data_IF_535512332407
#
_entry.id   IF_535512332407
#
_cell.length_a   1.000
_cell.length_b   1.000
_cell.length_c   1.000
_cell.angle_alpha   90.00
_cell.angle_beta   90.00
_cell.angle_gamma   90.00
#
_symmetry.space_group_name_H-M   'P 1'
#
loop_
_entity.id
_entity.type
_entity.pdbx_description
1 polymer ?
#
# COMPACT_ATOMS: atom_id res chain seq x y z
N UNK A 1 4.61 15.44 -19.43
CA UNK A 1 6.22 16.65 -19.87
C UNK A 1 6.31 16.25 -18.02
N UNK A 2 7.64 16.13 -17.92
CA UNK A 2 7.79 16.04 -16.39
C UNK A 2 9.60 15.72 -16.15
N UNK A 3 9.87 16.02 -14.99
CA UNK A 3 11.66 15.77 -14.49
C UNK A 3 12.17 17.43 -14.71
N UNK A 4 11.50 18.02 -14.24
CA UNK A 4 11.84 19.36 -13.26
C UNK A 4 11.99 19.10 -12.25
N UNK A 5 13.15 18.64 -11.60
CA UNK A 5 13.24 18.68 -10.09
C UNK A 5 14.12 19.97 -9.65
N UNK A 6 13.72 20.08 -8.28
CA UNK A 6 13.89 21.73 -7.44
C UNK A 6 14.37 21.33 -6.14
N UNK A 7 14.56 19.99 -5.93
CA UNK A 7 15.24 19.69 -4.82
C UNK A 7 16.94 19.54 -4.29
N UNK A 8 17.66 19.76 -5.95
CA UNK A 8 19.03 19.99 -6.00
C UNK A 8 19.56 20.96 -7.02
N UNK A 9 21.30 21.75 -6.67
CA UNK A 9 21.61 22.65 -7.67
C UNK A 9 21.21 22.19 -9.13
N UNK A 10 21.85 20.92 -9.26
CA UNK A 10 21.92 20.37 -10.75
C UNK A 10 20.30 20.59 -11.48
N UNK A 11 19.52 19.54 -10.53
CA UNK A 11 17.78 19.65 -11.00
C UNK A 11 17.62 20.71 -11.38
N UNK A 12 17.29 22.31 -11.05
CA UNK A 12 16.95 23.11 -11.22
C UNK A 12 17.91 23.97 -12.31
N UNK A 13 19.03 23.61 -12.54
CA UNK A 13 20.09 24.36 -13.27
C UNK A 13 19.79 23.79 -14.58
N UNK A 14 19.48 22.33 -14.72
CA UNK A 14 18.95 21.43 -15.61
C UNK A 14 17.45 21.66 -16.44
N UNK A 15 16.64 22.19 -15.24
CA UNK A 15 15.07 22.48 -15.38
C UNK A 15 14.63 21.38 -16.05
N UNK A 16 13.50 21.40 -16.38
CA UNK A 16 12.60 20.54 -17.04
C UNK A 16 12.49 20.60 -18.33
N UNK A 17 11.14 19.79 -18.83
CA UNK A 17 11.41 19.68 -20.36
C UNK A 17 11.24 21.26 -20.96
N UNK A 18 11.34 22.53 -20.20
CA UNK A 18 11.35 23.84 -20.98
C UNK A 18 12.69 24.48 -20.61
N UNK A 19 13.01 23.67 -20.26
CA UNK A 19 15.18 24.03 -20.21
C UNK A 19 14.92 24.83 -18.52
N UNK A 20 15.95 25.33 -18.08
CA UNK A 20 16.52 25.72 -16.63
C UNK A 20 15.23 26.47 -15.96
N UNK A 21 14.94 26.03 -14.90
CA UNK A 21 14.29 26.52 -14.03
C UNK A 21 14.93 27.65 -13.41
N UNK A 22 16.02 27.81 -13.09
CA UNK A 22 16.94 28.83 -12.74
C UNK A 22 18.07 28.85 -12.85
N UNK A 23 18.01 30.26 -13.57
CA UNK A 23 19.71 30.62 -14.20
C UNK A 23 20.64 31.35 -13.40
N UNK A 24 21.28 30.74 -12.41
CA UNK A 24 22.38 31.73 -11.37
C UNK A 24 22.80 33.39 -11.93
N UNK A 25 22.56 34.28 -11.47
CA UNK A 25 22.75 35.79 -11.89
C UNK A 25 21.88 36.06 -12.85
N UNK A 26 20.86 35.91 -12.93
CA UNK A 26 19.43 36.18 -14.46
C UNK A 26 18.43 36.17 -14.22
N UNK A 27 17.82 37.04 -13.16
CA UNK A 27 16.59 36.79 -12.98
C UNK A 27 15.17 36.69 -13.72
N UNK A 28 16.05 37.61 -15.04
CA UNK A 28 15.23 37.74 -15.86
C UNK A 28 15.03 36.84 -16.92
N UNK A 29 16.08 35.63 -16.97
CA UNK A 29 15.39 34.39 -18.07
C UNK A 29 15.32 32.83 -17.13
N UNK A 30 15.15 33.55 -15.69
CA UNK A 30 14.72 32.19 -15.13
C UNK A 30 13.51 31.80 -15.05
N UNK A 31 12.94 30.53 -15.71
CA UNK A 31 11.45 30.13 -15.93
C UNK A 31 10.45 30.31 -14.57
N UNK A 32 11.21 30.15 -13.37
CA UNK A 32 10.84 30.55 -11.80
C UNK A 32 10.36 31.88 -11.89
N UNK A 33 11.06 32.97 -12.23
CA UNK A 33 10.78 34.44 -11.65
C UNK A 33 9.56 35.00 -12.78
N UNK A 34 9.42 34.15 -13.95
CA UNK A 34 8.33 34.71 -14.96
C UNK A 34 7.23 33.66 -14.26
N UNK A 35 7.42 32.66 -13.55
CA UNK A 35 6.45 32.03 -12.87
C UNK A 35 5.53 32.90 -11.62
N UNK A 36 6.46 33.18 -10.35
CA UNK A 36 6.26 33.81 -9.47
C UNK A 36 5.66 35.07 -9.65
N UNK A 37 6.10 35.64 -11.29
CA UNK A 37 5.70 37.24 -11.24
C UNK A 37 4.29 36.85 -12.31
N UNK A 38 3.78 36.03 -12.52
CA UNK A 38 2.27 35.75 -13.52
C UNK A 38 2.87 36.14 -14.90
N UNK A 39 4.53 36.15 -15.52
CA UNK A 39 4.68 36.68 -16.60
C UNK A 39 4.47 35.04 -17.67
N UNK A 40 3.72 34.76 -18.14
CA UNK A 40 3.25 33.30 -18.61
C UNK A 40 2.26 32.40 -17.81
N UNK A 41 3.49 32.00 -16.93
CA UNK A 41 2.95 30.94 -15.78
C UNK A 41 2.64 31.68 -14.48
N UNK A 42 1.93 30.93 -13.88
CA UNK A 42 1.28 31.12 -12.89
C UNK A 42 1.45 30.43 -11.41
N UNK A 43 2.12 31.02 -10.82
CA UNK A 43 2.58 30.00 -9.49
C UNK A 43 2.87 30.82 -7.84
N UNK A 44 1.91 30.37 -7.25
CA UNK A 44 0.77 29.64 -6.87
C UNK A 44 -0.67 29.53 -7.71
N UNK A 45 -1.08 28.49 -8.19
CA UNK A 45 -1.89 29.26 -9.26
C UNK A 45 -3.49 30.55 -8.65
N UNK A 46 -3.65 29.88 -7.26
CA UNK A 46 -4.31 30.76 -6.61
C UNK A 46 -4.08 32.02 -6.18
N UNK A 47 -3.10 32.17 -6.09
CA UNK A 47 -2.37 34.06 -5.64
C UNK A 47 -1.21 34.35 -5.66
N UNK A 48 -0.84 35.04 -6.13
CA UNK A 48 0.49 35.44 -6.37
C UNK A 48 1.11 36.10 -5.08
N UNK A 49 2.26 35.35 -5.20
CA UNK A 49 3.11 35.22 -4.04
C UNK A 49 3.40 37.10 -3.61
N UNK A 50 3.09 37.52 -1.94
CA UNK A 50 3.46 38.69 -1.63
C UNK A 50 4.68 39.34 -2.36
N UNK A 51 4.91 40.83 -2.28
CA UNK A 51 6.00 41.73 -3.65
C UNK A 51 7.33 40.68 -2.46
N UNK A 52 7.34 40.99 -1.41
CA UNK A 52 8.96 40.79 -0.82
C UNK A 52 9.57 39.31 -1.20
N UNK A 53 8.50 38.34 -1.00
CA UNK A 53 9.25 37.30 -1.52
C UNK A 53 9.50 36.83 -2.82
N UNK A 54 8.59 37.40 -3.44
CA UNK A 54 8.98 37.34 -5.28
C UNK A 54 10.51 38.55 -5.27
N UNK A 55 10.96 38.94 -4.50
CA UNK A 55 11.75 40.21 -3.97
C UNK A 55 13.08 39.47 -3.36
N UNK A 56 12.72 38.69 -2.52
CA UNK A 56 13.81 37.30 -2.02
C UNK A 56 14.13 36.68 -3.17
N UNK A 57 13.27 36.07 -3.83
CA UNK A 57 13.69 35.19 -4.85
C UNK A 57 14.29 35.67 -5.62
N UNK A 58 14.52 36.76 -6.49
CA UNK A 58 14.98 37.16 -7.39
C UNK A 58 16.51 38.10 -7.02
N UNK A 59 16.13 38.34 -5.67
CA UNK A 59 17.76 38.56 -4.91
C UNK A 59 18.47 37.25 -4.57
N UNK A 60 17.85 36.66 -4.03
CA UNK A 60 18.59 34.98 -4.43
C UNK A 60 19.10 34.21 -5.89
N UNK A 61 18.64 34.64 -7.01
CA UNK A 61 18.74 34.22 -8.16
C UNK A 61 19.83 35.07 -8.46
N UNK A 62 19.65 36.52 -8.42
CA UNK A 62 20.87 37.44 -8.90
C UNK A 62 22.30 37.34 -7.94
N UNK A 63 22.57 36.93 -6.73
CA UNK A 63 23.39 36.87 -5.75
C UNK A 63 23.94 35.02 -6.43
N UNK A 64 23.64 34.51 -7.37
CA UNK A 64 23.80 33.34 -8.02
C UNK A 64 23.06 31.86 -7.46
N UNK A 65 22.35 32.10 -6.88
CA UNK A 65 21.50 31.28 -6.76
C UNK A 65 22.08 30.28 -5.70
N UNK A 66 22.51 30.33 -4.43
CA UNK A 66 23.65 29.44 -3.56
C UNK A 66 22.62 28.55 -3.14
N UNK A 67 22.87 27.26 -3.39
CA UNK A 67 22.63 26.00 -3.07
C UNK A 67 23.12 25.33 -1.63
N UNK A 68 23.18 25.38 -0.78
CA UNK A 68 23.89 24.55 0.02
C UNK A 68 23.86 22.79 0.45
N UNK A 69 22.94 22.86 -0.42
CA UNK A 69 22.08 21.51 -0.51
C UNK A 69 23.38 19.98 -1.14
N UNK A 70 24.19 19.48 -0.57
CA UNK A 70 25.17 18.58 -1.14
C UNK A 70 23.95 17.47 -1.76
N UNK A 71 22.77 17.85 -2.05
CA UNK A 71 22.06 16.69 -3.14
C UNK A 71 22.35 16.51 -4.39
N UNK A 72 22.79 15.32 -4.64
CA UNK A 72 22.89 14.40 -5.92
C UNK A 72 21.51 14.29 -5.90
N UNK A 73 20.80 14.35 -6.85
CA UNK A 73 19.08 13.60 -7.34
C UNK A 73 19.47 12.06 -7.26
N UNK A 74 18.59 12.03 -6.54
CA UNK A 74 18.41 10.61 -6.76
C UNK A 74 18.04 9.40 -7.65
N UNK A 75 19.72 8.81 -8.51
CA UNK A 75 19.88 7.99 -9.46
C UNK A 75 19.22 7.19 -8.73
N UNK A 76 17.42 6.50 -9.21
CA UNK A 76 16.78 5.54 -8.71
C UNK A 76 17.29 4.43 -11.00
N UNK A 77 18.45 3.91 -9.66
CA UNK A 77 18.37 3.03 -11.13
C UNK A 77 17.87 1.78 -11.62
N UNK A 78 16.75 1.88 -11.91
CA UNK A 78 15.46 0.73 -12.63
C UNK A 78 15.96 -0.66 -12.03
N UNK A 79 17.37 -0.97 -12.44
CA UNK A 79 17.75 -2.12 -11.93
C UNK A 79 17.69 -2.78 -10.58
N UNK A 80 17.94 -1.68 -9.60
CA UNK A 80 17.60 -2.17 -8.39
C UNK A 80 16.42 -1.78 -8.05
N UNK A 81 15.36 -1.65 -8.84
CA UNK A 81 14.07 -1.68 -8.13
C UNK A 81 13.78 -3.55 -7.47
N UNK A 82 13.44 -3.62 -6.35
CA UNK A 82 12.71 -4.69 -6.29
C UNK A 82 11.62 -5.33 -6.95
N UNK A 83 10.86 -4.67 -7.37
CA UNK A 83 10.13 -5.76 -8.36
C UNK A 83 10.18 -5.71 -10.29
N UNK A 84 11.89 -5.63 -10.45
CA UNK A 84 12.65 -5.86 -11.13
C UNK A 84 13.60 -6.72 -11.20
N UNK A 85 13.95 -7.15 -10.37
CA UNK A 85 14.71 -8.06 -9.87
C UNK A 85 14.35 -9.67 -10.15
N UNK A 86 15.13 -10.45 -10.42
CA UNK A 86 14.68 -11.62 -10.74
C UNK A 86 14.44 -12.02 -9.68
N UNK A 87 12.97 -13.27 -10.06
CA UNK A 87 13.19 -14.24 -9.03
C UNK A 87 13.66 -15.56 -8.69
N UNK A 88 14.14 -15.77 -7.29
CA UNK A 88 15.53 -16.66 -6.62
C UNK A 88 14.62 -16.92 -6.17
N UNK A 89 14.58 -18.82 -6.59
CA UNK A 89 13.86 -19.83 -5.12
C UNK A 89 15.21 -19.53 -4.38
N UNK A 90 15.18 -19.59 -2.77
CA UNK A 90 16.11 -19.55 -2.09
C UNK A 90 16.23 -21.34 -1.84
N UNK A 91 17.39 -21.62 -1.25
CA UNK A 91 17.40 -22.88 -0.73
C UNK A 91 16.95 -22.79 0.34
N UNK A 92 16.22 -24.15 1.22
CA UNK A 92 15.38 -24.59 2.07
C UNK A 92 16.51 -24.26 2.86
N UNK A 93 16.16 -23.51 4.46
CA UNK A 93 17.01 -23.81 5.59
C UNK A 93 17.16 -25.23 6.08
N UNK A 94 17.97 -25.61 6.67
CA UNK A 94 18.66 -27.12 7.50
C UNK A 94 17.94 -26.44 8.85
N UNK A 95 17.42 -27.11 9.40
CA UNK A 95 16.68 -27.19 10.58
C UNK A 95 17.27 -28.08 11.92
N UNK A 96 16.62 -27.96 13.21
CA UNK A 96 17.05 -29.08 13.86
C UNK A 96 15.74 -29.86 14.01
N UNK A 97 14.86 -29.38 13.86
CA UNK A 97 13.73 -30.02 14.37
C UNK A 97 12.79 -30.63 13.29
N UNK A 98 12.77 -31.78 12.39
CA UNK A 98 12.53 -32.14 10.96
C UNK A 98 10.86 -32.71 11.06
N UNK A 99 10.38 -33.01 12.34
CA UNK A 99 9.06 -33.42 12.33
C UNK A 99 8.00 -32.08 12.23
N UNK A 100 7.52 -30.96 12.74
CA UNK A 100 7.30 -30.06 12.41
C UNK A 100 6.72 -29.65 11.28
N UNK A 101 7.86 -29.24 10.67
CA UNK A 101 7.87 -28.58 9.17
C UNK A 101 7.16 -29.37 7.86
N UNK A 102 5.76 -29.06 7.83
CA UNK A 102 5.09 -29.62 6.88
C UNK A 102 5.44 -29.51 5.54
N UNK A 103 5.98 -28.30 4.89
CA UNK A 103 6.70 -28.03 3.81
C UNK A 103 7.85 -27.25 3.68
N UNK A 104 8.17 -26.44 2.79
CA UNK A 104 9.52 -25.77 2.55
C UNK A 104 9.63 -24.92 3.11
N UNK A 105 8.27 -24.13 3.14
CA UNK A 105 7.80 -22.81 3.85
C UNK A 105 7.84 -22.80 5.58
N UNK A 106 7.51 -23.92 6.23
CA UNK A 106 7.55 -24.23 7.42
C UNK A 106 9.21 -24.27 7.99
N UNK A 107 9.94 -24.63 7.32
CA UNK A 107 11.18 -24.58 6.99
C UNK A 107 12.34 -23.26 7.71
N UNK A 108 11.80 -22.21 6.95
CA UNK A 108 12.02 -21.01 7.28
C UNK A 108 11.77 -20.20 8.52
N UNK A 109 10.01 -20.76 8.94
CA UNK A 109 9.76 -20.39 9.81
C UNK A 109 10.45 -20.59 10.96
N UNK A 110 10.82 -22.01 11.14
CA UNK A 110 11.31 -23.06 12.00
C UNK A 110 12.73 -22.50 12.34
N UNK A 111 13.49 -21.89 11.23
CA UNK A 111 15.00 -21.53 11.53
C UNK A 111 14.57 -20.34 12.07
N UNK A 112 13.96 -19.23 11.69
CA UNK A 112 13.99 -17.91 13.13
C UNK A 112 13.74 -18.26 14.25
N UNK A 113 12.57 -19.13 14.46
CA UNK A 113 12.24 -19.65 15.68
C UNK A 113 13.64 -20.17 16.31
N UNK A 114 13.99 -21.02 16.11
CA UNK A 114 15.06 -21.56 16.35
C UNK A 114 16.34 -20.56 16.37
N UNK A 115 16.62 -19.87 15.79
CA UNK A 115 17.51 -19.37 16.06
C UNK A 115 17.61 -17.81 16.97
N UNK A 116 15.98 -18.02 17.06
CA UNK A 116 15.65 -16.93 18.45
C UNK A 116 15.13 -17.59 19.47
N UNK A 117 15.60 -18.88 19.97
CA UNK A 117 15.43 -20.25 20.64
C UNK A 117 14.14 -20.29 21.02
N UNK A 118 13.06 -20.30 20.67
CA UNK A 118 11.86 -20.38 20.29
C UNK A 118 11.38 -21.90 19.67
N UNK A 119 9.97 -22.38 19.77
CA UNK A 119 9.57 -23.50 19.67
C UNK A 119 8.39 -22.98 19.11
N UNK A 120 7.97 -23.94 18.06
CA UNK A 120 6.72 -23.72 17.66
C UNK A 120 5.47 -23.96 18.61
N UNK A 121 4.19 -23.29 18.53
CA UNK A 121 3.39 -23.43 19.32
C UNK A 121 2.45 -25.00 18.87
N UNK A 122 2.39 -25.32 19.77
CA UNK A 122 1.44 -26.72 19.41
C UNK A 122 -0.12 -26.52 18.75
N UNK A 123 -0.78 -27.56 18.21
CA UNK A 123 -1.75 -27.34 17.54
C UNK A 123 -2.98 -26.67 18.39
N UNK A 124 -3.88 -25.74 18.25
CA UNK A 124 -5.28 -25.84 18.85
C UNK A 124 -5.66 -26.87 19.19
N UNK A 125 -6.51 -27.36 20.18
CA UNK A 125 -7.36 -28.36 20.33
C UNK A 125 -8.72 -28.54 19.23
N UNK A 126 -9.45 -29.52 19.11
CA UNK A 126 -10.33 -29.31 17.38
C UNK A 126 -11.47 -28.40 17.70
N UNK A 127 -12.00 -28.31 18.97
CA UNK A 127 -12.99 -27.25 19.18
C UNK A 127 -12.75 -26.42 18.92
N UNK A 128 -11.23 -25.42 19.66
CA UNK A 128 -10.76 -24.30 19.68
C UNK A 128 -10.46 -24.15 18.37
N UNK A 129 -9.86 -25.48 16.92
CA UNK A 129 -9.60 -24.87 16.12
C UNK A 129 -10.87 -24.69 14.71
N UNK A 130 -12.02 -25.57 14.94
CA UNK A 130 -13.78 -25.47 14.40
C UNK A 130 -13.67 -24.00 14.84
N UNK A 131 -14.00 -23.60 15.68
CA UNK A 131 -14.60 -22.47 16.43
C UNK A 131 -13.74 -21.09 15.61
N UNK A 132 -12.79 -21.08 15.73
CA UNK A 132 -11.68 -20.18 15.07
C UNK A 132 -12.24 -19.88 13.42
N UNK A 133 -11.94 -21.71 12.66
CA UNK A 133 -12.33 -21.34 11.20
C UNK A 133 -13.75 -20.88 10.55
N UNK A 134 -14.76 -21.05 11.71
CA UNK A 134 -16.07 -20.78 11.53
C UNK A 134 -16.56 -19.41 11.58
N UNK A 135 -15.73 -18.77 12.57
CA UNK A 135 -15.71 -17.32 12.93
C UNK A 135 -15.09 -16.61 11.95
N UNK A 136 -14.01 -16.68 11.59
CA UNK A 136 -13.04 -16.32 10.23
C UNK A 136 -13.77 -16.28 8.82
N UNK A 137 -14.40 -17.71 8.56
CA UNK A 137 -14.90 -17.57 7.34
C UNK A 137 -16.84 -17.77 7.21
N UNK A 138 -16.83 -17.17 8.04
CA UNK A 138 -18.65 -17.43 8.39
C UNK A 138 -19.03 -16.05 9.07
N UNK A 139 -18.11 -15.75 10.25
CA UNK A 139 -18.58 -14.44 11.22
C UNK A 139 -19.33 -15.08 12.22
N UNK A 140 -19.94 -16.20 12.23
CA UNK A 140 -20.77 -17.15 12.93
C UNK A 140 -20.31 -18.00 13.92
N UNK A 141 -20.24 -18.53 15.02
CA UNK A 141 -19.91 -19.63 15.67
C UNK A 141 -20.92 -21.27 14.93
N UNK A 142 -19.73 -22.16 15.22
CA UNK A 142 -20.57 -23.23 14.45
C UNK A 142 -21.63 -23.85 15.34
N UNK A 143 -22.59 -25.05 14.59
CA UNK A 143 -23.51 -25.02 15.39
C UNK A 143 -23.77 -26.39 16.39
N UNK A 144 -24.34 -26.81 17.44
CA UNK A 144 -23.84 -28.14 17.55
C UNK A 144 -23.48 -29.42 16.86
N UNK A 145 -24.82 -29.44 15.94
CA UNK A 145 -24.42 -30.41 15.12
C UNK A 145 -23.30 -30.41 14.47
N UNK A 146 -22.96 -29.54 13.99
CA UNK A 146 -21.13 -29.04 13.46
C UNK A 146 -20.31 -29.37 14.30
N UNK A 147 -20.06 -29.30 15.37
CA UNK A 147 -19.71 -29.44 16.17
C UNK A 147 -19.45 -31.21 16.64
N UNK A 148 -20.64 -31.57 16.52
CA UNK A 148 -20.73 -33.29 16.56
C UNK A 148 -19.95 -33.89 15.66
N UNK A 149 -20.42 -33.23 14.52
CA UNK A 149 -19.90 -33.93 13.04
C UNK A 149 -18.78 -33.87 13.03
N UNK A 150 -17.36 -33.06 13.35
CA UNK A 150 -16.66 -32.63 13.43
C UNK A 150 -15.59 -33.46 14.66
N UNK A 151 -16.10 -33.13 15.74
CA UNK A 151 -15.55 -33.91 16.50
C UNK A 151 -15.35 -35.25 16.39
N UNK A 152 -16.50 -35.78 15.60
CA UNK A 152 -16.63 -37.66 15.49
C UNK A 152 -15.72 -38.07 14.02
N UNK A 153 -15.55 -36.93 12.76
CA UNK A 153 -14.87 -37.21 12.06
C UNK A 153 -13.28 -37.41 12.12
N UNK A 154 -12.67 -38.51 12.42
CA UNK A 154 -11.70 -39.17 12.66
C UNK A 154 -10.86 -39.17 10.79
N UNK A 155 -11.07 -38.70 10.41
CA UNK A 155 -10.57 -38.91 9.10
C UNK A 155 -9.68 -37.60 8.59
N UNK A 156 -8.31 -38.05 8.05
CA UNK A 156 -7.46 -37.25 8.21
C UNK A 156 -7.63 -36.04 7.36
N UNK A 157 -8.78 -35.33 6.35
CA UNK A 157 -8.94 -34.76 5.88
C UNK A 157 -10.31 -33.89 6.46
N UNK A 158 -10.70 -34.33 7.47
CA UNK A 158 -11.97 -34.05 8.60
C UNK A 158 -11.43 -32.17 8.95
N UNK A 159 -10.58 -31.77 9.09
CA UNK A 159 -10.09 -29.57 8.80
C UNK A 159 -10.84 -29.99 7.41
N UNK A 160 -10.26 -30.28 5.98
CA UNK A 160 -10.14 -29.90 5.03
C UNK A 160 -11.88 -29.71 4.53
N UNK A 161 -12.61 -30.66 4.89
CA UNK A 161 -13.54 -30.92 4.55
C UNK A 161 -15.10 -29.64 5.34
N UNK A 162 -14.10 -29.66 6.51
CA UNK A 162 -15.32 -28.20 7.36
C UNK A 162 -14.71 -27.13 6.40
N UNK A 163 -13.74 -26.71 5.94
CA UNK A 163 -13.02 -25.84 5.13
C UNK A 163 -14.10 -25.54 4.09
N UNK A 164 -13.97 -26.78 3.22
CA UNK A 164 -14.87 -26.83 1.87
C UNK A 164 -16.41 -25.96 1.74
N UNK A 165 -16.96 -26.99 3.36
CA UNK A 165 -18.27 -26.95 3.51
C UNK A 165 -18.34 -25.23 3.68
N UNK A 166 -17.66 -24.72 4.44
CA UNK A 166 -17.68 -23.17 5.55
C UNK A 166 -17.95 -22.06 3.76
N UNK A 167 -16.87 -22.30 3.27
CA UNK A 167 -16.34 -21.96 1.97
C UNK A 167 -17.45 -21.91 0.85
N UNK A 168 -18.04 -23.26 0.85
CA UNK A 168 -19.26 -23.11 -0.08
C UNK A 168 -20.65 -22.48 0.78
N UNK A 169 -20.41 -22.02 1.70
CA UNK A 169 -22.00 -21.81 2.67
C UNK A 169 -22.13 -20.46 2.14
N UNK A 170 -23.22 -20.09 2.37
CA UNK A 170 -24.10 -18.37 1.91
C UNK A 170 -23.41 -17.53 2.92
N UNK A 171 -23.24 -18.24 4.24
CA UNK A 171 -22.58 -17.08 4.99
C UNK A 171 -20.80 -17.06 4.85
N UNK A 172 -20.43 -17.20 4.05
CA UNK A 172 -19.10 -16.94 3.63
C UNK A 172 -18.89 -15.95 2.65
N UNK A 173 -20.13 -15.87 2.07
CA UNK A 173 -20.27 -14.46 0.79
C UNK A 173 -20.44 -13.56 1.69
N UNK A 174 -21.48 -13.63 2.31
CA UNK A 174 -22.02 -12.63 3.28
C UNK A 174 -20.71 -12.34 4.24
N UNK A 175 -20.02 -13.13 4.91
CA UNK A 175 -19.14 -12.32 5.66
C UNK A 175 -18.28 -11.67 4.84
N UNK A 176 -17.58 -12.30 3.90
CA UNK A 176 -16.91 -11.39 2.80
C UNK A 176 -17.40 -9.86 2.73
N UNK A 177 -18.15 -10.41 1.75
CA UNK A 177 -18.89 -8.57 1.44
C UNK A 177 -19.08 -8.06 2.11
N UNK A 178 -18.91 -7.81 3.71
CA UNK A 178 -18.87 -6.77 4.30
C UNK A 178 -17.48 -5.98 4.58
N UNK A 179 -16.45 -7.10 4.36
CA UNK A 179 -14.88 -6.44 3.98
C UNK A 179 -14.86 -5.68 2.83
N UNK A 180 -15.52 -5.79 1.65
CA UNK A 180 -15.64 -5.13 0.86
C UNK A 180 -16.60 -3.65 0.58
N UNK A 181 -17.89 -3.90 1.96
CA UNK A 181 -19.08 -2.62 1.46
C UNK A 181 -18.49 -1.45 1.78
N UNK A 182 -17.21 -1.74 2.71
CA UNK A 182 -16.35 -0.12 3.42
C UNK A 182 -15.48 0.41 2.47
N UNK A 183 -15.10 -0.57 1.36
CA UNK A 183 -14.32 0.06 -0.07
C UNK A 183 -14.90 0.09 -0.97
N UNK A 184 -16.43 -0.70 -1.10
CA UNK A 184 -16.90 -0.07 -2.34
C UNK A 184 -17.97 1.17 -1.86
N UNK A 185 -16.88 2.52 -2.47
CA UNK A 185 -17.94 3.72 -1.54
C UNK A 185 -19.11 3.26 -2.05
N UNK A 186 -19.66 3.51 -0.85
CA UNK A 186 -21.24 3.72 -0.74
C UNK A 186 -22.06 4.59 -1.11
N UNK A 187 -22.15 4.80 -2.47
CA UNK A 187 -22.27 5.81 -3.15
C UNK A 187 -24.24 6.28 -3.09
N UNK A 188 -24.42 7.26 -2.58
CA UNK A 188 -25.58 7.31 -2.79
C UNK A 188 -25.53 8.55 -4.53
N UNK A 189 -25.03 7.88 -4.95
CA UNK A 189 -24.84 8.65 -6.52
C UNK A 189 -23.85 7.81 -7.26
N UNK A 190 -24.98 7.58 -8.25
CA UNK A 190 -24.12 6.60 -9.75
C UNK A 190 -23.57 6.91 -10.18
N UNK A 191 -22.95 8.26 -10.27
CA UNK A 191 -22.02 8.81 -11.40
C UNK A 191 -20.45 9.12 -10.70
N UNK A 192 -19.46 9.74 -11.10
CA UNK A 192 -18.01 9.52 -10.90
C UNK A 192 -18.30 11.23 -10.61
N UNK A 193 -19.23 12.26 -11.33
CA UNK A 193 -19.70 13.29 -10.98
C UNK A 193 -19.84 13.68 -9.50
N UNK A 194 -21.42 12.51 -8.58
CA UNK A 194 -21.90 12.61 -7.92
C UNK A 194 -23.16 12.93 -8.13
N UNK A 195 -23.49 13.64 -9.16
CA UNK A 195 -25.23 14.05 -9.25
C UNK A 195 -26.21 13.32 -9.38
N UNK A 196 -26.15 11.87 -9.54
CA UNK A 196 -27.49 10.77 -10.31
C UNK A 196 -27.46 10.33 -8.90
N UNK A 197 -28.73 10.45 -8.16
CA UNK A 197 -29.01 9.96 -6.60
C UNK A 197 -29.48 8.24 -7.48
N UNK A 198 -28.78 7.19 -6.38
CA UNK A 198 -29.17 5.81 -6.14
C UNK A 198 -31.05 6.05 -5.59
N UNK A 199 -32.15 5.94 -6.24
CA UNK A 199 -33.31 6.17 -5.78
C UNK A 199 -33.19 4.41 -4.95
N UNK A 200 -33.44 4.63 -3.80
CA UNK A 200 -33.78 3.57 -2.59
C UNK A 200 -32.46 2.87 -1.71
N UNK A 201 -30.86 3.35 -1.85
CA UNK A 201 -30.10 3.25 -1.47
C UNK A 201 -29.88 2.98 0.07
N UNK A 202 -30.91 4.17 0.62
CA UNK A 202 -31.61 4.32 2.15
C UNK A 202 -32.04 2.77 2.33
N UNK A 203 -32.24 2.04 1.63
CA UNK A 203 -33.22 0.55 2.19
C UNK A 203 -32.06 -0.69 3.17
N UNK A 204 -30.67 -0.32 2.63
CA UNK A 204 -29.51 -0.94 2.87
C UNK A 204 -28.79 0.11 4.50
N UNK A 205 -29.23 0.72 4.89
CA UNK A 205 -28.72 1.65 5.61
C UNK A 205 -29.42 0.95 6.91
N UNK A 206 -29.96 0.08 7.43
CA UNK A 206 -30.80 -0.26 8.49
C UNK A 206 -30.09 -1.15 9.76
N UNK A 207 -29.45 -0.28 10.07
CA UNK A 207 -28.83 -0.71 11.84
C UNK A 207 -29.71 -0.95 12.73
#
# INVERSE_FOLDING_TARGET
KGGLVLDSRAGWEKGGGEGPAVIPGKPDQSLLMAAVRYDGYEMPPDKQLPAAEIALLEKWITIGAPDPRVSKAPQRDPAKLWALQPIIKPAVPEVQETTWPRDDLDAFILKRLETAELRPSGPADRYTLLRRVTLDLTGLPPTPEEIEAFLGDSSDRAYEHVVDRLLASPGFGDHWARHWFDLSCYADLADITGNVLIRDAWRYRDY
#
